data_IF_069683165890
#
_entry.id   IF_069683165890
#
_cell.length_a   1.000
_cell.length_b   1.000
_cell.length_c   1.000
_cell.angle_alpha   90.00
_cell.angle_beta   90.00
_cell.angle_gamma   90.00
#
_symmetry.space_group_name_H-M   'P 1'
#
loop_
_entity.id
_entity.type
_entity.pdbx_description
1 polymer ?
#
# COMPACT_ATOMS: atom_id res chain seq x y z
N UNK A 1 14.20 -22.12 -15.16
CA UNK A 1 13.20 -21.43 -15.33
C UNK A 1 12.08 -21.50 -14.05
N UNK A 2 11.56 -22.85 -13.43
CA UNK A 2 11.16 -23.35 -12.49
C UNK A 2 11.14 -22.60 -10.78
N UNK A 3 12.57 -22.51 -10.60
CA UNK A 3 12.86 -21.57 -9.36
C UNK A 3 11.89 -20.05 -9.30
N UNK A 4 12.06 -19.58 -11.04
CA UNK A 4 11.05 -18.18 -10.89
C UNK A 4 9.42 -18.22 -10.44
N UNK A 5 8.90 -19.48 -10.72
CA UNK A 5 7.61 -19.33 -11.15
C UNK A 5 7.79 -19.86 -9.77
N UNK A 6 7.92 -20.62 -8.84
CA UNK A 6 7.91 -20.42 -7.21
C UNK A 6 7.36 -19.21 -6.31
N UNK A 7 8.73 -18.26 -7.09
CA UNK A 7 8.49 -17.23 -6.37
C UNK A 7 7.29 -15.65 -7.02
N UNK A 8 6.44 -16.43 -7.88
CA UNK A 8 5.58 -15.82 -8.74
C UNK A 8 3.79 -16.21 -7.75
N UNK A 9 3.41 -15.63 -7.87
CA UNK A 9 1.61 -15.67 -8.21
C UNK A 9 1.68 -15.85 -9.61
N UNK A 10 1.20 -17.21 -9.38
CA UNK A 10 0.75 -18.06 -11.26
C UNK A 10 -1.08 -17.99 -10.97
N UNK A 11 -1.38 -17.28 -11.72
CA UNK A 11 -3.20 -17.10 -11.88
C UNK A 11 -3.80 -17.51 -13.05
N UNK A 12 -3.89 -18.53 -13.59
CA UNK A 12 -3.87 -19.25 -14.68
C UNK A 12 -5.44 -18.60 -15.66
N UNK A 13 -6.58 -18.23 -14.79
CA UNK A 13 -7.63 -17.35 -15.21
C UNK A 13 -7.38 -16.19 -15.25
N UNK A 14 -7.40 -15.75 -16.23
CA UNK A 14 -7.06 -14.36 -16.64
C UNK A 14 -8.21 -13.39 -16.95
N UNK A 15 -9.52 -14.19 -17.26
CA UNK A 15 -10.75 -13.52 -17.32
C UNK A 15 -10.86 -12.91 -15.75
N UNK A 16 -10.77 -13.50 -14.12
CA UNK A 16 -11.30 -13.21 -12.91
C UNK A 16 -9.80 -12.55 -12.37
N UNK A 17 -8.81 -12.63 -12.99
CA UNK A 17 -8.02 -12.22 -12.46
C UNK A 17 -7.84 -10.88 -11.47
N UNK A 18 -8.40 -9.96 -11.92
CA UNK A 18 -8.45 -8.44 -10.71
C UNK A 18 -9.29 -9.41 -9.55
N UNK A 19 -10.29 -10.44 -9.84
CA UNK A 19 -10.91 -11.10 -8.38
C UNK A 19 -10.10 -11.87 -7.46
N UNK A 20 -9.45 -12.49 -8.42
CA UNK A 20 -8.19 -13.71 -7.49
C UNK A 20 -7.31 -12.42 -6.78
N UNK A 21 -7.16 -10.93 -7.37
CA UNK A 21 -5.93 -10.25 -6.78
C UNK A 21 -6.65 -9.86 -5.09
N UNK A 22 -7.82 -9.57 -5.70
CA UNK A 22 -8.64 -9.07 -4.19
C UNK A 22 -9.21 -9.77 -3.15
N UNK A 23 -9.31 -11.37 -3.92
CA UNK A 23 -9.41 -12.16 -2.48
C UNK A 23 -8.81 -12.70 -2.14
N UNK A 24 -7.05 -12.79 -2.47
CA UNK A 24 -6.28 -12.87 -1.51
C UNK A 24 -6.06 -11.63 -0.65
N UNK A 25 -6.33 -10.13 -1.26
CA UNK A 25 -5.76 -9.12 -0.07
C UNK A 25 -7.33 -9.35 0.76
N UNK A 26 -8.26 -9.83 0.52
CA UNK A 26 -9.02 -9.91 1.72
C UNK A 26 -8.85 -11.20 2.63
N UNK A 27 -8.44 -12.24 2.05
CA UNK A 27 -8.16 -13.40 2.82
C UNK A 27 -6.77 -13.50 3.50
N UNK A 28 -6.45 -12.97 2.79
CA UNK A 28 -4.60 -12.74 3.56
C UNK A 28 -3.74 -12.94 5.15
N UNK A 29 -4.70 -11.69 5.92
CA UNK A 29 -4.85 -11.66 7.24
C UNK A 29 -5.54 -12.85 8.19
N UNK A 30 -6.21 -13.62 7.58
CA UNK A 30 -6.91 -14.52 7.97
C UNK A 30 -5.67 -16.13 7.71
N UNK A 31 -5.94 -16.14 6.17
CA UNK A 31 -4.46 -17.25 5.59
C UNK A 31 -3.35 -17.46 6.55
N UNK A 32 -2.98 -16.23 6.46
CA UNK A 32 -1.77 -16.09 7.92
C UNK A 32 -1.87 -16.44 9.39
N UNK A 33 -2.91 -16.15 9.69
CA UNK A 33 -3.32 -16.88 11.43
C UNK A 33 -4.01 -18.42 11.21
N UNK A 34 -4.74 -18.81 10.20
CA UNK A 34 -4.48 -20.24 10.05
C UNK A 34 -3.09 -21.06 10.03
N UNK A 35 -2.08 -20.30 9.21
CA UNK A 35 -1.27 -20.95 8.79
C UNK A 35 -0.13 -20.64 10.06
N UNK A 36 -0.17 -19.59 11.00
CA UNK A 36 0.22 -19.42 11.95
C UNK A 36 2.07 -18.84 11.56
N UNK A 37 1.65 -17.77 10.44
CA UNK A 37 2.88 -16.83 9.76
C UNK A 37 2.64 -16.14 10.48
N UNK A 38 4.39 -15.83 10.17
CA UNK A 38 4.75 -14.24 10.87
C UNK A 38 4.40 -12.94 9.84
N UNK A 39 3.91 -12.09 10.05
CA UNK A 39 3.24 -10.94 9.37
C UNK A 39 4.95 -10.09 9.24
N UNK A 40 6.19 -10.01 9.98
CA UNK A 40 7.33 -9.64 9.42
C UNK A 40 8.03 -10.31 8.19
N UNK A 41 7.61 -11.16 7.16
CA UNK A 41 8.59 -12.23 6.44
C UNK A 41 7.30 -11.83 5.55
N UNK A 42 8.23 -11.25 4.44
CA UNK A 42 7.87 -10.71 3.03
C UNK A 42 6.84 -12.63 2.46
N UNK A 43 7.72 -13.36 2.35
CA UNK A 43 7.32 -14.76 1.38
C UNK A 43 6.02 -15.69 2.41
N UNK A 44 5.79 -15.01 3.34
CA UNK A 44 4.83 -15.57 4.20
C UNK A 44 3.48 -14.85 3.35
N UNK A 45 3.42 -14.13 2.97
CA UNK A 45 2.31 -13.09 2.28
C UNK A 45 2.03 -13.89 0.89
N UNK A 46 3.27 -14.64 0.19
CA UNK A 46 2.79 -15.44 -0.94
C UNK A 46 2.38 -16.53 -0.74
N UNK A 47 3.34 -17.12 0.34
CA UNK A 47 2.14 -18.21 0.78
C UNK A 47 0.94 -18.58 0.93
N UNK A 48 0.50 -17.74 1.61
CA UNK A 48 -0.60 -17.30 1.99
C UNK A 48 -1.67 -16.95 0.60
N UNK A 49 -1.44 -15.89 -0.03
CA UNK A 49 -2.27 -15.95 -1.69
C UNK A 49 -2.07 -17.03 -1.83
N UNK A 50 -1.13 -18.17 -2.32
CA UNK A 50 -1.02 -19.34 -3.15
C UNK A 50 -1.51 -20.58 -2.49
N UNK A 51 -2.21 -20.71 -1.29
CA UNK A 51 -2.79 -21.27 -0.18
C UNK A 51 -4.39 -20.76 -1.02
N UNK A 52 -4.92 -19.60 -0.85
CA UNK A 52 -5.91 -18.73 -1.54
C UNK A 52 -6.09 -19.11 -2.92
N UNK A 53 -5.29 -18.78 -3.83
CA UNK A 53 -5.61 -19.23 -4.94
C UNK A 53 -6.02 -20.68 -5.34
N UNK A 54 -5.06 -21.72 -4.69
CA UNK A 54 -5.15 -23.16 -4.95
C UNK A 54 -6.65 -23.20 -4.29
N UNK A 55 -7.25 -22.59 -3.03
CA UNK A 55 -8.68 -23.21 -2.44
C UNK A 55 -9.90 -22.60 -3.65
N UNK A 56 -9.22 -21.12 -4.33
CA UNK A 56 -10.46 -20.96 -5.21
C UNK A 56 -10.30 -21.81 -6.64
N UNK A 57 -9.42 -22.52 -7.17
CA UNK A 57 -9.07 -23.13 -8.04
C UNK A 57 -10.30 -24.42 -7.62
N UNK A 58 -9.67 -25.01 -6.49
CA UNK A 58 -10.85 -26.02 -6.43
C UNK A 58 -11.79 -25.83 -6.00
N UNK A 59 -12.06 -24.37 -5.78
CA UNK A 59 -13.82 -24.07 -5.71
C UNK A 59 -14.29 -23.89 -6.78
N UNK A 60 -13.57 -23.39 -7.77
CA UNK A 60 -14.06 -23.61 -9.58
C UNK A 60 -14.63 -24.93 -10.09
N UNK A 61 -13.37 -25.69 -9.91
CA UNK A 61 -13.61 -27.41 -10.25
C UNK A 61 -15.07 -28.24 -9.48
N UNK A 62 -15.00 -27.87 -7.99
CA UNK A 62 -16.10 -28.54 -7.49
C UNK A 62 -17.60 -28.12 -7.39
N UNK A 63 -17.58 -26.56 -7.34
CA UNK A 63 -18.84 -26.06 -7.17
C UNK A 63 -19.21 -24.69 -7.68
N UNK A 64 -19.08 -25.07 -9.35
CA UNK A 64 -18.83 -23.86 -10.42
C UNK A 64 -20.00 -22.74 -9.84
N UNK A 65 -21.02 -23.03 -9.71
CA UNK A 65 -22.31 -21.94 -9.30
C UNK A 65 -21.97 -21.02 -8.12
N UNK A 66 -20.87 -21.48 -6.83
CA UNK A 66 -21.19 -20.79 -6.06
C UNK A 66 -19.39 -20.11 -6.53
N UNK A 67 -18.47 -20.49 -6.99
CA UNK A 67 -17.71 -19.85 -7.81
C UNK A 67 -17.85 -18.57 -8.19
N UNK A 68 -18.79 -19.02 -9.17
CA UNK A 68 -19.71 -17.69 -10.42
C UNK A 68 -20.17 -16.29 -9.57
N UNK A 69 -20.65 -17.15 -8.51
CA UNK A 69 -21.21 -16.23 -7.46
C UNK A 69 -20.43 -15.66 -6.70
N UNK A 70 -19.14 -16.25 -6.42
CA UNK A 70 -18.25 -15.37 -5.51
C UNK A 70 -17.36 -14.26 -6.13
N UNK A 71 -16.97 -15.25 -7.71
CA UNK A 71 -16.35 -13.69 -8.60
C UNK A 71 -17.08 -12.77 -8.84
N UNK A 72 -18.86 -12.63 -9.07
CA UNK A 72 -19.54 -11.51 -9.37
C UNK A 72 -19.56 -10.62 -7.90
N UNK A 73 -19.43 -11.44 -6.82
CA UNK A 73 -19.55 -10.56 -5.41
C UNK A 73 -18.34 -9.63 -5.33
N UNK A 74 -17.07 -10.41 -5.68
CA UNK A 74 -15.92 -9.49 -5.81
C UNK A 74 -15.54 -8.72 -6.79
N UNK A 75 -16.07 -8.93 -7.94
CA UNK A 75 -16.06 -7.37 -8.60
C UNK A 75 -17.24 -6.77 -8.31
N UNK A 76 -18.48 -6.70 -8.03
CA UNK A 76 -18.96 -5.19 -7.65
C UNK A 76 -18.52 -5.26 -5.96
N UNK A 77 -17.96 -5.58 -5.42
CA UNK A 77 -16.91 -4.97 -4.13
C UNK A 77 -15.77 -4.10 -4.62
N UNK A 78 -14.95 -4.94 -5.25
CA UNK A 78 -13.74 -4.11 -6.31
C UNK A 78 -14.23 -2.47 -6.96
N UNK A 79 -15.67 -2.78 -7.56
CA UNK A 79 -15.90 -1.49 -8.08
C UNK A 79 -16.75 -0.19 -7.25
N UNK A 80 -16.93 -0.43 -6.13
CA UNK A 80 -17.44 0.38 -5.18
C UNK A 80 -16.15 0.49 -4.52
N UNK A 81 -15.38 -0.11 -3.92
CA UNK A 81 -13.82 0.01 -3.68
C UNK A 81 -13.20 1.11 -4.35
N UNK A 82 -12.88 0.94 -5.54
CA UNK A 82 -12.84 1.92 -6.65
C UNK A 82 -13.81 3.06 -6.99
N UNK A 83 -14.80 2.86 -7.09
CA UNK A 83 -15.89 4.55 -6.90
C UNK A 83 -15.48 5.09 -5.36
N UNK A 84 -15.62 4.52 -4.06
CA UNK A 84 -15.01 4.78 -2.99
C UNK A 84 -13.74 6.04 -3.18
N UNK A 85 -12.83 5.52 -3.67
CA UNK A 85 -11.44 5.33 -3.88
C UNK A 85 -11.35 5.08 -2.27
N UNK A 86 -11.06 3.78 -2.14
CA UNK A 86 -10.97 3.18 -1.07
C UNK A 86 -10.20 1.95 -1.02
N UNK A 87 -8.86 1.63 -0.30
CA UNK A 87 -8.63 0.24 0.15
C UNK A 87 -9.28 -0.81 0.84
N UNK A 88 -8.91 -2.26 0.57
CA UNK A 88 -9.65 -3.10 1.32
C UNK A 88 -9.12 -3.16 2.49
N UNK A 89 -7.78 -2.71 3.13
CA UNK A 89 -7.40 -2.59 4.30
C UNK A 89 -7.92 -1.58 5.59
N UNK A 90 -8.83 -0.68 4.81
CA UNK A 90 -9.44 0.72 5.29
C UNK A 90 -10.82 0.27 6.26
N UNK A 91 -11.29 -0.72 5.53
CA UNK A 91 -12.60 -1.93 5.92
C UNK A 91 -12.37 -2.98 7.22
N UNK A 92 -11.23 -3.35 7.28
CA UNK A 92 -10.74 -3.94 8.14
C UNK A 92 -10.49 -4.30 9.60
N UNK A 93 -9.70 -2.64 10.15
CA UNK A 93 -10.26 -2.41 11.42
C UNK A 93 -11.07 -1.66 11.69
N UNK A 94 -11.34 -1.68 13.48
CA UNK A 94 -12.02 -0.90 14.03
C UNK A 94 -11.41 0.21 13.74
N UNK A 95 -11.94 1.57 13.51
CA UNK A 95 -10.87 2.81 12.91
C UNK A 95 -11.27 3.39 14.00
N UNK A 96 -11.71 3.91 15.03
CA UNK A 96 -12.14 4.57 15.81
C UNK A 96 -11.19 4.69 17.41
N UNK A 97 -10.96 3.73 18.08
CA UNK A 97 -9.79 3.51 18.88
C UNK A 97 -8.37 4.53 19.22
N UNK A 98 -7.97 4.17 18.22
CA UNK A 98 -6.25 4.78 17.50
C UNK A 98 -6.23 5.99 16.62
N UNK A 99 -7.38 6.62 16.58
CA UNK A 99 -7.56 7.71 15.50
C UNK A 99 -7.48 9.07 15.97
N UNK A 100 -8.04 9.18 17.12
CA UNK A 100 -8.05 10.60 17.70
C UNK A 100 -6.64 10.42 18.97
N UNK A 101 -6.02 9.42 19.15
CA UNK A 101 -4.63 9.32 19.94
C UNK A 101 -3.62 10.04 18.71
N UNK A 102 -3.66 9.72 17.60
CA UNK A 102 -2.47 9.90 16.29
C UNK A 102 -2.87 11.42 15.69
N UNK A 103 -3.78 12.33 15.85
CA UNK A 103 -4.35 13.37 15.43
C UNK A 103 -3.24 14.31 15.98
N UNK A 104 -3.17 14.67 16.88
CA UNK A 104 -1.81 15.58 17.61
C UNK A 104 -0.96 15.31 16.96
N UNK A 105 -0.53 14.08 16.84
CA UNK A 105 0.54 13.55 16.41
C UNK A 105 1.06 13.99 14.94
N UNK A 106 0.08 14.15 13.97
CA UNK A 106 0.54 14.10 12.85
C UNK A 106 0.28 15.47 12.99
N UNK A 107 -0.44 16.45 13.51
CA UNK A 107 -0.77 17.89 13.71
C UNK A 107 0.80 18.31 14.15
N UNK A 108 1.82 18.48 14.99
CA UNK A 108 2.69 18.31 15.80
C UNK A 108 3.94 17.97 14.83
N UNK A 109 3.94 16.69 13.91
CA UNK A 109 5.00 16.29 12.80
C UNK A 109 4.09 17.01 11.60
N UNK A 110 3.53 17.92 11.54
CA UNK A 110 3.28 18.88 9.74
C UNK A 110 4.51 19.64 9.44
N UNK A 111 5.28 20.48 10.60
CA UNK A 111 5.89 21.18 10.10
C UNK A 111 7.19 20.40 9.68
N UNK A 112 7.62 19.70 9.83
CA UNK A 112 8.64 18.77 9.78
C UNK A 112 8.57 18.14 8.44
N UNK A 113 7.47 17.43 8.33
CA UNK A 113 7.03 17.10 6.80
C UNK A 113 6.92 18.08 5.59
N UNK A 114 6.43 19.25 5.92
CA UNK A 114 6.26 20.45 5.17
C UNK A 114 8.18 20.77 4.59
N UNK A 115 9.27 20.73 5.78
CA UNK A 115 10.25 20.73 5.62
C UNK A 115 11.02 19.94 5.08
N UNK A 116 10.83 18.50 4.73
CA UNK A 116 11.31 17.47 4.49
C UNK A 116 10.34 17.40 2.81
N UNK A 117 9.30 17.70 3.16
CA UNK A 117 8.60 17.82 1.59
C UNK A 117 9.36 18.76 0.53
N UNK A 118 9.09 20.20 1.36
CA UNK A 118 10.22 21.09 0.30
C UNK A 118 11.85 20.45 -0.35
N UNK A 119 12.51 20.40 0.69
CA UNK A 119 13.71 19.75 0.64
C UNK A 119 13.80 18.78 -0.57
N UNK A 120 13.31 17.78 -0.08
CA UNK A 120 13.04 16.22 -0.98
C UNK A 120 12.36 16.26 -2.13
N UNK A 121 11.29 16.73 -2.46
CA UNK A 121 10.10 16.40 -3.49
C UNK A 121 10.74 16.53 -4.67
N UNK A 122 11.53 17.70 -5.29
CA UNK A 122 11.91 18.26 -6.01
C UNK A 122 13.09 17.15 -6.64
N UNK A 123 14.34 16.46 -5.72
CA UNK A 123 14.95 15.82 -6.33
C UNK A 123 14.74 13.91 -6.51
N UNK A 124 13.64 13.42 -5.26
CA UNK A 124 13.09 12.83 -5.52
C UNK A 124 11.92 12.59 -6.55
N UNK A 125 11.16 13.78 -7.41
CA UNK A 125 10.34 14.08 -8.04
C UNK A 125 10.91 13.70 -8.98
N UNK A 126 12.02 14.18 -9.57
CA UNK A 126 13.19 14.30 -10.53
C UNK A 126 14.11 12.72 -10.96
N UNK A 127 14.32 12.15 -9.98
CA UNK A 127 14.67 10.78 -10.28
C UNK A 127 13.74 9.79 -10.86
N UNK A 128 12.20 10.01 -10.25
CA UNK A 128 11.09 9.18 -10.51
C UNK A 128 10.49 9.92 -12.24
N UNK A 129 10.88 11.09 -12.30
CA UNK A 129 10.67 11.61 -14.17
C UNK A 129 11.76 10.66 -14.85
N UNK A 130 13.26 10.88 -14.58
CA UNK A 130 13.97 10.31 -15.04
C UNK A 130 13.94 9.21 -15.56
N UNK A 131 13.27 8.17 -14.02
CA UNK A 131 13.27 6.62 -14.70
C UNK A 131 11.94 6.30 -15.28
N UNK A 132 10.72 7.19 -15.16
CA UNK A 132 9.96 6.92 -16.43
C UNK A 132 9.68 6.95 -17.90
N UNK A 133 10.94 8.19 -17.95
CA UNK A 133 11.25 7.96 -19.38
C UNK A 133 12.18 7.45 -19.69
N UNK A 134 13.52 6.73 -19.03
CA UNK A 134 14.44 5.52 -19.10
C UNK A 134 13.57 4.05 -19.63
N UNK A 135 12.99 3.88 -18.44
CA UNK A 135 12.47 2.17 -18.66
C UNK A 135 10.88 1.71 -18.48
N UNK A 136 10.27 1.71 -19.99
CA UNK A 136 9.08 1.20 -20.04
C UNK A 136 8.63 0.02 -18.55
N UNK A 137 9.87 -1.04 -18.52
CA UNK A 137 9.57 -1.85 -17.60
C UNK A 137 9.29 -1.65 -15.49
N UNK A 138 7.58 -1.77 -16.11
CA UNK A 138 7.87 -1.46 -14.44
C UNK A 138 8.44 -2.25 -13.27
N UNK A 139 8.42 -3.44 -13.48
CA UNK A 139 9.31 -4.45 -12.62
C UNK A 139 10.59 -3.45 -11.98
N UNK A 140 11.12 -3.14 -13.14
CA UNK A 140 12.83 -2.38 -12.78
C UNK A 140 12.60 -0.85 -12.67
N UNK A 141 11.10 -0.65 -12.02
CA UNK A 141 11.33 1.07 -11.90
C UNK A 141 11.70 1.30 -10.49
N UNK A 142 11.52 0.03 -9.70
CA UNK A 142 11.60 0.84 -8.35
C UNK A 142 13.18 0.61 -7.74
N UNK A 143 13.88 -0.42 -8.38
CA UNK A 143 15.55 -0.52 -8.31
C UNK A 143 16.51 0.49 -9.16
N UNK A 144 15.95 1.12 -10.43
CA UNK A 144 16.81 1.55 -11.01
C UNK A 144 16.31 2.93 -10.35
N UNK A 145 14.89 3.39 -10.40
CA UNK A 145 14.65 4.68 -9.29
C UNK A 145 15.67 4.62 -8.34
N UNK A 146 15.89 3.71 -7.35
CA UNK A 146 16.90 3.83 -6.31
C UNK A 146 18.31 4.17 -6.59
N UNK A 147 18.52 3.93 -7.74
CA UNK A 147 20.10 3.99 -7.93
C UNK A 147 19.75 5.48 -8.56
N UNK A 148 18.72 5.73 -9.06
CA UNK A 148 18.69 7.46 -9.95
C UNK A 148 18.56 8.16 -8.29
N UNK A 149 18.06 7.86 -7.56
CA UNK A 149 18.22 8.89 -6.35
C UNK A 149 19.60 8.80 -5.58
N UNK A 150 19.63 7.69 -5.62
CA UNK A 150 21.46 7.77 -4.48
C UNK A 150 22.24 8.69 -5.77
N UNK A 151 22.10 9.17 -6.75
CA UNK A 151 22.99 9.87 -7.55
C UNK A 151 22.62 11.37 -7.58
N UNK A 152 21.53 11.72 -7.32
CA UNK A 152 20.79 12.80 -7.54
C UNK A 152 21.24 13.70 -6.09
N UNK A 153 20.18 13.19 -5.22
CA UNK A 153 20.30 13.26 -3.70
C UNK A 153 22.10 13.93 -3.34
N UNK A 154 22.81 13.47 -3.72
CA UNK A 154 24.26 14.18 -3.24
C UNK A 154 24.56 15.17 -3.76
N UNK A 155 24.33 15.16 -5.23
CA UNK A 155 24.43 16.77 -6.42
C UNK A 155 23.59 17.71 -5.60
N UNK A 156 22.00 17.28 -5.17
CA UNK A 156 21.04 18.14 -4.86
C UNK A 156 21.54 18.83 -3.51
N UNK A 157 21.69 18.17 -2.70
CA UNK A 157 22.36 18.53 -1.08
C UNK A 157 23.63 19.37 -1.79
N UNK A 158 24.77 18.98 -2.71
CA UNK A 158 25.72 20.08 -2.85
C UNK A 158 24.76 21.24 -3.32
N UNK A 159 24.19 21.60 -4.30
CA UNK A 159 23.57 22.50 -4.65
C UNK A 159 22.99 23.36 -3.50
N UNK A 160 21.82 22.76 -2.27
CA UNK A 160 21.67 23.71 -1.63
C UNK A 160 22.58 23.76 -0.40
N UNK A 161 23.63 23.10 -0.25
CA UNK A 161 24.62 23.99 0.50
C UNK A 161 25.36 24.95 -0.39
N UNK A 162 25.50 25.17 -1.52
CA UNK A 162 26.03 26.27 -1.75
C UNK A 162 25.55 27.50 -1.90
N UNK A 163 24.02 27.01 -1.70
CA UNK A 163 23.14 28.15 -1.42
C UNK A 163 22.63 28.60 -0.66
N UNK A 164 22.68 27.96 0.29
CA UNK A 164 22.48 28.73 2.16
C UNK A 164 24.04 29.09 2.13
N UNK A 165 25.12 29.09 1.76
CA UNK A 165 26.46 29.45 2.16
C UNK A 165 26.41 30.64 1.58
N UNK A 166 25.84 30.89 0.50
CA UNK A 166 26.13 32.19 -0.44
C UNK A 166 24.79 33.16 -0.17
N UNK A 167 23.76 32.96 0.79
CA UNK A 167 23.08 33.66 1.04
C UNK A 167 23.34 34.22 2.43
N UNK A 168 23.47 32.89 3.58
CA UNK A 168 23.81 33.79 4.99
C UNK A 168 25.73 33.76 4.79
N UNK A 169 26.55 33.37 4.05
CA UNK A 169 27.56 33.94 4.33
C UNK A 169 28.42 33.05 5.59
N UNK A 170 27.73 32.12 6.12
CA UNK A 170 28.09 31.39 7.19
C UNK A 170 28.00 29.81 7.15
N UNK A 171 29.17 29.69 6.90
CA UNK A 171 29.60 28.24 6.66
C UNK A 171 28.61 27.19 7.80
N UNK A 172 28.87 27.42 9.26
CA UNK A 172 28.12 26.76 9.86
C UNK A 172 26.86 26.46 9.90
N UNK A 173 26.07 27.54 9.27
CA UNK A 173 24.85 27.81 8.98
C UNK A 173 24.04 26.39 7.81
N UNK A 174 25.04 26.47 6.74
CA UNK A 174 24.74 26.00 5.86
C UNK A 174 25.16 24.03 6.16
N UNK A 175 26.52 24.17 6.97
CA UNK A 175 26.70 22.74 7.47
C UNK A 175 25.46 22.39 8.39
N UNK A 176 24.92 22.94 9.37
CA UNK A 176 24.09 22.77 9.99
C UNK A 176 22.87 22.44 9.11
N UNK A 177 22.56 22.84 7.79
CA UNK A 177 21.34 22.72 7.14
C UNK A 177 21.19 21.72 6.29
N UNK A 178 22.71 20.91 6.03
CA UNK A 178 22.86 19.56 5.77
C UNK A 178 22.88 18.72 6.93
N UNK A 179 23.04 18.61 7.78
CA UNK A 179 23.01 17.42 9.07
C UNK A 179 21.15 17.34 9.03
N UNK A 180 20.76 18.25 9.16
CA UNK A 180 19.27 18.20 9.00
C UNK A 180 18.18 17.89 7.89
N UNK A 181 19.26 18.42 6.75
CA UNK A 181 18.33 17.66 5.45
C UNK A 181 18.67 16.32 5.21
N UNK A 182 19.73 15.78 5.46
CA UNK A 182 19.43 13.93 5.48
C UNK A 182 18.55 13.04 6.32
N UNK A 183 18.36 13.42 7.78
CA UNK A 183 17.27 13.08 8.31
C UNK A 183 16.06 13.20 7.97
N UNK A 184 15.76 14.40 7.85
CA UNK A 184 14.52 14.88 7.00
C UNK A 184 13.63 14.01 5.76
N UNK A 185 14.80 13.39 5.00
CA UNK A 185 14.10 12.50 4.19
C UNK A 185 13.84 11.46 4.69
N UNK A 186 14.08 10.95 5.94
CA UNK A 186 13.57 9.30 6.57
C UNK A 186 12.06 9.99 7.11
N UNK A 187 12.17 11.37 7.44
CA UNK A 187 10.82 11.71 8.15
C UNK A 187 9.78 12.07 7.08
N UNK A 188 10.51 12.57 5.94
CA UNK A 188 9.62 12.93 4.91
C UNK A 188 9.12 11.07 4.30
N UNK A 189 9.37 10.45 4.12
CA UNK A 189 9.30 9.03 3.54
C UNK A 189 8.43 8.59 5.04
N UNK A 190 8.60 8.20 6.08
CA UNK A 190 7.56 7.73 6.90
C UNK A 190 6.28 8.61 6.92
N UNK A 191 6.38 10.02 6.93
CA UNK A 191 5.78 10.97 7.45
C UNK A 191 4.27 10.82 6.32
N UNK A 192 4.99 10.60 4.91
CA UNK A 192 3.86 10.44 3.80
C UNK A 192 2.92 9.43 4.14
N UNK A 193 3.48 8.04 4.24
CA UNK A 193 2.72 7.06 4.52
C UNK A 193 2.02 7.08 5.78
N UNK A 194 2.24 7.86 6.51
CA UNK A 194 1.16 7.65 7.49
C UNK A 194 0.25 9.05 7.77
N UNK A 195 0.53 10.04 6.78
CA UNK A 195 -0.74 10.96 6.25
C UNK A 195 -1.77 10.09 5.50
N UNK A 196 -1.57 9.63 4.26
CA UNK A 196 -1.95 8.86 3.40
C UNK A 196 -2.61 7.71 4.12
N UNK A 197 -2.19 6.86 5.01
CA UNK A 197 -3.11 6.18 6.24
C UNK A 197 -4.29 7.11 6.89
N UNK A 198 -3.96 8.48 7.49
CA UNK A 198 -4.45 9.38 8.11
C UNK A 198 -5.64 9.75 7.43
N UNK A 199 -5.73 10.20 6.33
CA UNK A 199 -6.73 10.74 5.26
C UNK A 199 -7.41 9.51 5.12
N UNK A 200 -7.10 8.80 4.78
CA UNK A 200 -8.05 7.31 4.14
C UNK A 200 -8.83 7.06 5.14
N UNK A 201 -8.43 6.75 6.25
CA UNK A 201 -9.07 6.49 7.50
C UNK A 201 -9.93 7.70 7.73
N UNK A 202 -9.93 9.59 7.49
CA UNK A 202 -10.77 9.78 7.99
C UNK A 202 -11.81 10.35 6.74
N UNK A 203 -11.43 9.57 5.89
CA UNK A 203 -12.72 9.54 4.61
C UNK A 203 -13.23 8.65 4.94
N UNK A 204 -13.25 7.75 5.50
CA UNK A 204 -14.19 6.62 5.93
C UNK A 204 -14.89 7.21 7.00
N UNK A 205 -14.33 7.59 7.61
CA UNK A 205 -15.16 8.03 8.56
C UNK A 205 -16.25 9.35 8.68
N UNK A 206 -15.65 9.84 7.32
CA UNK A 206 -16.91 10.93 7.03
C UNK A 206 -17.91 10.58 6.35
N UNK A 207 -17.23 9.25 5.27
CA UNK A 207 -18.75 9.06 4.62
C UNK A 207 -19.66 7.87 5.42
N UNK A 208 -19.58 7.37 6.70
CA UNK A 208 -19.98 6.65 7.74
C UNK A 208 -20.98 7.79 8.34
N UNK A 209 -20.91 9.00 8.81
CA UNK A 209 -21.52 9.75 9.12
C UNK A 209 -22.17 10.61 8.18
N UNK A 210 -21.44 10.57 6.80
CA UNK A 210 -22.88 10.99 5.73
C UNK A 210 -23.71 10.11 5.37
N UNK A 211 -23.78 8.84 6.37
CA UNK A 211 -24.65 7.83 6.01
C UNK A 211 -24.58 7.04 4.54
N UNK A 212 -23.06 6.98 3.44
CA UNK A 212 -23.26 6.82 2.26
C UNK A 212 -23.61 5.40 1.63
N UNK A 213 -24.60 5.28 1.32
CA UNK A 213 -25.43 3.59 0.67
C UNK A 213 -24.08 2.75 0.23
N UNK A 214 -22.88 3.61 -0.67
CA UNK A 214 -22.30 2.37 -0.96
C UNK A 214 -21.08 2.10 -0.19
N UNK A 215 -20.95 2.93 0.96
CA UNK A 215 -20.19 2.46 2.22
C UNK A 215 -20.86 1.42 2.62
N UNK A 216 -22.20 1.32 3.00
CA UNK A 216 -22.60 0.10 3.48
C UNK A 216 -22.60 -0.82 2.75
N UNK A 217 -23.30 -0.93 1.24
CA UNK A 217 -23.23 -2.07 0.55
C UNK A 217 -21.88 -2.31 0.45
N UNK A 218 -20.54 -1.77 0.31
CA UNK A 218 -19.27 -2.14 0.27
C UNK A 218 -18.81 -3.12 2.10
N UNK A 219 -19.44 -2.51 2.98
CA UNK A 219 -18.89 -3.36 4.30
C UNK A 219 -19.95 -5.02 4.06
N UNK A 220 -20.95 -4.57 3.85
CA UNK A 220 -21.77 -5.57 3.81
C UNK A 220 -21.41 -7.27 2.70
N UNK A 221 -20.87 -6.49 1.39
CA UNK A 221 -20.35 -7.50 0.17
C UNK A 221 -18.98 -8.33 0.71
N UNK A 222 -18.52 -7.27 1.67
CA UNK A 222 -16.72 -8.28 2.24
C UNK A 222 -17.39 -8.65 3.02
N UNK A 223 -18.39 -8.91 3.78
CA UNK A 223 -19.01 -9.89 5.07
C UNK A 223 -19.73 -10.95 4.87
N UNK A 224 -20.46 -10.83 3.14
CA UNK A 224 -20.66 -11.61 2.68
C UNK A 224 -19.66 -12.74 1.58
N UNK A 225 -18.50 -11.91 0.86
CA UNK A 225 -17.23 -12.93 0.74
C UNK A 225 -16.45 -13.86 1.84
N UNK A 226 -16.33 -12.65 2.78
CA UNK A 226 -15.75 -13.22 3.85
C UNK A 226 -16.65 -14.67 4.43
N UNK A 227 -17.67 -15.12 4.76
CA UNK A 227 -18.81 -15.81 4.58
C UNK A 227 -18.28 -16.93 3.91
N UNK A 228 -18.76 -17.01 2.66
CA UNK A 228 -18.53 -18.18 1.65
C UNK A 228 -17.04 -18.21 1.72
N UNK A 229 -15.78 -17.38 1.49
CA UNK A 229 -14.77 -17.95 1.85
C UNK A 229 -14.11 -19.33 3.46
N UNK A 230 -15.35 -18.94 4.61
CA UNK A 230 -15.44 -19.72 5.40
C UNK A 230 -15.65 -20.72 5.64
N UNK A 231 -17.03 -20.37 5.21
CA UNK A 231 -17.60 -21.75 4.49
C UNK A 231 -17.06 -22.85 3.65
N UNK A 232 -16.09 -22.35 2.80
CA UNK A 232 -15.72 -23.00 1.92
C UNK A 232 -14.44 -23.53 2.08
N UNK A 233 -13.11 -22.96 2.33
CA UNK A 233 -12.01 -22.33 2.87
C UNK A 233 -11.39 -23.16 4.36
N UNK A 234 -12.50 -23.44 5.50
CA UNK A 234 -12.78 -23.37 6.61
C UNK A 234 -12.83 -24.83 6.83
N UNK A 235 -12.51 -26.01 5.80
CA UNK A 235 -12.97 -27.55 5.87
C UNK A 235 -11.20 -28.37 5.70
N UNK A 236 -10.29 -27.29 5.91
CA UNK A 236 -8.62 -27.90 6.13
C UNK A 236 -8.43 -27.68 7.65
N UNK A 237 -9.18 -29.07 8.44
CA UNK A 237 -8.45 -29.21 9.25
C UNK A 237 -7.69 -30.48 9.43
#
# INVERSE_FOLDING_TARGET
HDKVKELMLDISDREHYEQYEMLCSVNRDRQMKIMKLRKSYFPNELTADKATVAAIDQLKESEPDTFEKLMSLTAEYSKLLKKLNLRDWILRKRVLGEWWLRLPVSILLLPFWIFGAIVNVLPLGLAKLINTHLIKDKMLHASIQLGISIAILPIWYLILFILIWAIFSKLWIAAAFLVISYPSLLLYARSRIFIIKMYNRSRRFFLKLAGNADLKKAVELRKNILQIIQEKFGSSK
#
